data_IF_702658396359
#
_entry.id   IF_702658396359
#
_cell.length_a   1.000
_cell.length_b   1.000
_cell.length_c   1.000
_cell.angle_alpha   90.00
_cell.angle_beta   90.00
_cell.angle_gamma   90.00
#
_symmetry.space_group_name_H-M   'P 1'
#
loop_
_entity.id
_entity.type
_entity.pdbx_description
1 polymer ?
#
# COMPACT_ATOMS: atom_id res chain seq x y z
N UNK A 1 28.79 13.07 -8.70
CA UNK A 1 28.07 13.48 -9.68
C UNK A 1 26.52 12.22 -9.37
N UNK A 2 25.56 11.54 -8.89
CA UNK A 2 25.17 10.55 -9.03
C UNK A 2 23.70 11.53 -9.49
N UNK A 3 22.62 11.38 -10.85
CA UNK A 3 21.67 11.42 -11.35
C UNK A 3 20.87 10.97 -10.43
N UNK A 4 19.94 10.77 -9.76
CA UNK A 4 18.49 10.36 -9.38
C UNK A 4 17.69 10.44 -10.05
N UNK A 5 17.11 9.77 -10.97
CA UNK A 5 15.58 9.86 -12.08
C UNK A 5 14.63 9.39 -11.31
N UNK A 6 13.82 10.00 -10.84
CA UNK A 6 12.57 9.91 -10.54
C UNK A 6 11.75 9.52 -11.79
N UNK A 7 11.30 8.21 -11.69
CA UNK A 7 10.02 7.78 -12.89
C UNK A 7 8.78 7.70 -12.22
N UNK A 8 7.64 8.25 -12.30
CA UNK A 8 6.73 7.98 -11.79
C UNK A 8 5.88 7.16 -12.89
N UNK A 9 5.51 5.53 -12.76
CA UNK A 9 5.26 4.81 -13.20
C UNK A 9 3.39 4.68 -13.06
N UNK A 10 2.69 5.02 -14.40
CA UNK A 10 1.16 4.85 -14.35
C UNK A 10 1.00 3.78 -14.85
N UNK A 11 0.53 2.52 -14.17
CA UNK A 11 -0.23 0.90 -14.62
C UNK A 11 -1.57 1.25 -15.31
N UNK A 12 -1.73 1.04 -16.44
CA UNK A 12 -3.16 0.96 -17.49
C UNK A 12 -3.00 -0.46 -16.80
N UNK A 13 -4.40 -0.88 -16.63
CA UNK A 13 -4.99 -2.36 -16.20
C UNK A 13 -5.82 -2.46 -17.75
N UNK A 14 -5.49 -3.35 -18.51
CA UNK A 14 -6.20 -4.18 -19.53
C UNK A 14 -7.12 -4.99 -18.98
N UNK A 15 -8.45 -4.51 -20.15
CA UNK A 15 -9.47 -5.38 -19.54
C UNK A 15 -9.31 -6.42 -20.20
N UNK A 16 -9.91 -8.03 -19.88
CA UNK A 16 -9.72 -9.04 -20.55
C UNK A 16 -11.38 -9.57 -21.22
N UNK A 17 -12.06 -9.50 -22.81
CA UNK A 17 -12.77 -9.80 -23.09
C UNK A 17 -13.03 -11.23 -22.86
N UNK A 18 -14.29 -11.87 -22.39
CA UNK A 18 -14.33 -13.69 -22.84
C UNK A 18 -15.20 -13.60 -23.89
N UNK A 19 -14.30 -14.12 -25.02
CA UNK A 19 -15.14 -14.70 -26.07
C UNK A 19 -15.80 -16.05 -25.66
N UNK A 20 -17.55 -16.02 -26.52
CA UNK A 20 -18.14 -17.21 -26.32
C UNK A 20 -18.64 -18.09 -27.22
N UNK A 21 -17.95 -19.78 -27.02
CA UNK A 21 -18.30 -20.28 -28.04
C UNK A 21 -18.57 -21.83 -27.32
N UNK A 22 -20.25 -22.46 -27.49
CA UNK A 22 -20.42 -23.42 -27.71
C UNK A 22 -20.27 -24.99 -27.32
N UNK A 23 -20.63 -25.32 -26.26
CA UNK A 23 -21.46 -26.84 -26.46
C UNK A 23 -21.17 -27.96 -26.55
N UNK A 24 -21.34 -29.22 -25.80
CA UNK A 24 -21.85 -30.23 -26.02
C UNK A 24 -22.42 -31.14 -24.33
N UNK A 25 -23.20 -31.84 -24.61
CA UNK A 25 -24.32 -31.41 -23.45
C UNK A 25 -23.49 -33.66 -22.71
N UNK A 26 -23.87 -33.79 -21.92
CA UNK A 26 -24.49 -34.71 -21.03
C UNK A 26 -25.00 -34.62 -19.80
N UNK A 27 -26.24 -35.48 -19.27
CA UNK A 27 -27.00 -36.59 -18.07
C UNK A 27 -26.52 -35.72 -16.87
N UNK A 28 -27.67 -35.13 -16.28
CA UNK A 28 -28.51 -35.22 -14.89
C UNK A 28 -28.66 -36.96 -15.03
N UNK A 29 -27.81 -37.15 -13.71
CA UNK A 29 -28.44 -38.29 -12.90
C UNK A 29 -29.34 -38.57 -11.75
N UNK A 30 -30.31 -38.29 -11.59
CA UNK A 30 -31.23 -38.61 -9.93
C UNK A 30 -30.67 -39.52 -9.14
N UNK A 31 -31.51 -39.32 -7.85
CA UNK A 31 -31.25 -40.55 -7.11
C UNK A 31 -30.86 -40.58 -5.61
N UNK A 32 -31.36 -40.46 -4.34
CA UNK A 32 -32.69 -40.23 -3.65
C UNK A 32 -32.95 -39.70 -2.50
N UNK A 33 -33.61 -39.21 -1.96
CA UNK A 33 -34.40 -38.51 -0.50
C UNK A 33 -34.45 -39.57 0.44
N UNK A 34 -34.24 -40.50 1.23
CA UNK A 34 -34.81 -41.46 2.55
C UNK A 34 -35.07 -40.89 3.73
N UNK A 35 -36.30 -40.89 4.15
CA UNK A 35 -36.82 -40.61 4.73
C UNK A 35 -36.38 -41.24 6.49
N UNK A 36 -36.66 -40.56 7.34
CA UNK A 36 -36.59 -40.71 9.17
C UNK A 36 -37.62 -40.02 9.19
N UNK A 37 -39.00 -40.40 9.30
CA UNK A 37 -39.71 -39.23 10.40
C UNK A 37 -39.50 -40.42 12.19
N UNK A 38 -39.80 -39.70 13.00
CA UNK A 38 -40.96 -39.04 13.93
C UNK A 38 -40.37 -38.86 15.31
N UNK A 39 -40.86 -38.28 16.04
CA UNK A 39 -41.71 -38.15 17.34
C UNK A 39 -42.31 -36.69 17.79
N UNK A 40 -43.39 -36.69 17.76
CA UNK A 40 -44.41 -36.08 18.85
C UNK A 40 -43.99 -34.17 19.48
N UNK A 41 -44.74 -33.65 18.89
CA UNK A 41 -46.04 -32.80 19.41
C UNK A 41 -46.65 -32.96 20.83
N UNK A 42 -46.94 -31.64 21.89
CA UNK A 42 -47.35 -30.73 21.61
C UNK A 42 -46.82 -30.29 22.91
N UNK A 43 -47.36 -28.82 23.43
CA UNK A 43 -47.82 -28.06 23.99
C UNK A 43 -47.62 -26.36 23.97
N UNK A 44 -48.67 -25.93 23.82
CA UNK A 44 -48.80 -24.10 23.67
C UNK A 44 -48.45 -24.17 25.01
N UNK A 45 -47.30 -23.20 25.21
CA UNK A 45 -47.75 -22.38 26.37
C UNK A 45 -47.63 -21.17 26.07
N UNK A 46 -48.40 -19.69 26.35
CA UNK A 46 -48.62 -18.73 26.33
C UNK A 46 -47.22 -17.43 27.32
N UNK A 47 -47.19 -16.56 27.00
CA UNK A 47 -46.67 -15.71 27.86
C UNK A 47 -45.10 -15.23 28.37
N UNK A 48 -44.49 -14.67 27.67
CA UNK A 48 -42.64 -14.31 28.03
C UNK A 48 -41.92 -13.18 27.02
N UNK A 49 -42.71 -11.99 26.92
CA UNK A 49 -42.05 -10.55 26.63
C UNK A 49 -40.93 -10.49 26.91
N UNK A 50 -39.44 -11.19 26.56
CA UNK A 50 -38.62 -10.42 26.71
C UNK A 50 -37.99 -9.53 26.04
N UNK A 51 -37.94 -8.78 25.75
CA UNK A 51 -36.83 -7.31 25.28
C UNK A 51 -35.77 -7.94 25.50
N UNK A 52 -34.75 -8.30 24.27
CA UNK A 52 -33.71 -8.31 24.20
C UNK A 52 -32.69 -6.86 24.34
N UNK A 53 -32.22 -6.78 25.56
CA UNK A 53 -31.70 -5.29 25.72
C UNK A 53 -30.70 -4.71 24.50
N UNK A 54 -31.03 -3.77 24.08
CA UNK A 54 -29.86 -2.96 23.32
C UNK A 54 -28.66 -2.57 23.77
N UNK A 55 -28.11 -2.72 22.77
CA UNK A 55 -26.39 -2.09 23.16
C UNK A 55 -26.35 -0.90 23.93
N UNK A 56 -25.92 -0.96 24.70
CA UNK A 56 -25.74 0.24 25.54
C UNK A 56 -24.42 1.23 24.84
N UNK A 57 -24.94 2.23 24.46
CA UNK A 57 -24.23 3.11 23.55
C UNK A 57 -22.86 3.91 25.01
N UNK A 58 -22.01 3.81 25.22
CA UNK A 58 -21.19 4.14 26.26
C UNK A 58 -20.65 5.47 25.33
N UNK A 59 -21.92 6.15 26.25
CA UNK A 59 -21.60 7.86 26.14
C UNK A 59 -20.31 8.70 26.46
N UNK A 60 -19.31 9.34 25.04
CA UNK A 60 -18.39 9.38 25.21
C UNK A 60 -18.77 11.37 25.87
N UNK A 61 -17.55 11.77 26.69
CA UNK A 61 -18.35 13.36 27.23
C UNK A 61 -18.07 14.21 26.27
N UNK A 62 -19.14 14.46 25.80
CA UNK A 62 -19.62 15.76 25.08
C UNK A 62 -18.21 16.79 25.41
N UNK A 63 -16.91 16.85 24.65
CA UNK A 63 -16.21 18.32 24.68
C UNK A 63 -17.09 19.49 23.71
N UNK A 64 -17.77 19.98 24.60
CA UNK A 64 -18.09 21.37 24.25
C UNK A 64 -16.61 22.31 23.84
N UNK A 65 -16.62 22.81 22.70
CA UNK A 65 -15.12 23.45 22.60
C UNK A 65 -15.31 24.86 23.28
N UNK A 66 -14.28 24.23 24.18
CA UNK A 66 -14.45 26.16 24.83
C UNK A 66 -13.85 27.06 23.87
N UNK A 67 -14.76 28.34 23.10
CA UNK A 67 -14.42 28.77 22.11
C UNK A 67 -13.70 29.81 23.32
N UNK A 68 -12.32 30.14 22.57
CA UNK A 68 -11.35 30.93 23.76
C UNK A 68 -11.93 32.21 23.14
N UNK A 69 -12.22 33.53 24.26
CA UNK A 69 -12.39 34.71 24.22
C UNK A 69 -11.36 35.07 22.98
N UNK A 70 -12.27 36.06 22.08
CA UNK A 70 -11.64 36.77 21.22
C UNK A 70 -10.42 37.40 21.62
N UNK A 71 -9.41 37.17 21.05
CA UNK A 71 -7.78 37.80 21.13
C UNK A 71 -7.74 38.64 20.29
N UNK A 72 -7.98 39.86 21.20
CA UNK A 72 -7.48 41.33 20.67
C UNK A 72 -6.65 41.14 19.75
N UNK A 73 -6.12 41.47 18.75
CA UNK A 73 -5.06 41.77 17.75
C UNK A 73 -4.65 42.96 17.91
N UNK A 74 -3.17 43.37 18.06
CA UNK A 74 -3.00 44.76 18.39
C UNK A 74 -3.04 45.50 17.13
N UNK A 75 -2.68 46.36 17.21
CA UNK A 75 -3.03 47.74 16.27
C UNK A 75 -1.46 47.33 15.39
N UNK A 76 -1.73 47.11 14.25
CA UNK A 76 -1.12 46.82 13.44
C UNK A 76 -0.38 48.32 12.81
N UNK A 77 1.38 48.54 13.70
CA UNK A 77 1.86 49.84 13.53
C UNK A 77 1.68 49.93 11.70
N UNK A 78 1.94 51.17 11.06
CA UNK A 78 2.18 51.57 9.69
C UNK A 78 3.66 50.97 9.18
N UNK A 79 4.11 49.96 8.69
CA UNK A 79 5.46 49.76 8.22
C UNK A 79 6.29 51.27 7.53
N UNK A 80 7.50 51.30 7.52
CA UNK A 80 7.86 51.84 6.55
C UNK A 80 8.21 52.36 5.29
N UNK A 81 7.28 52.74 4.46
CA UNK A 81 7.16 53.02 2.91
C UNK A 81 8.27 53.01 2.58
N UNK A 82 9.18 52.00 1.87
CA UNK A 82 10.78 52.11 1.57
C UNK A 82 10.34 51.98 -0.28
N UNK A 83 10.86 53.39 -0.29
CA UNK A 83 10.93 53.40 -2.19
C UNK A 83 11.78 52.53 -2.80
N UNK A 84 10.82 51.67 -3.54
CA UNK A 84 11.94 50.29 -4.58
C UNK A 84 12.63 50.97 -5.36
N UNK A 85 13.83 50.81 -5.09
CA UNK A 85 14.92 51.21 -6.22
C UNK A 85 14.39 50.18 -7.02
N UNK A 86 14.97 50.46 -8.28
CA UNK A 86 14.17 49.39 -9.39
C UNK A 86 15.65 48.55 -9.89
N UNK A 87 15.35 47.48 -9.71
CA UNK A 87 15.40 46.36 -9.62
C UNK A 87 16.47 46.03 -11.32
N UNK A 88 17.70 45.80 -11.32
CA UNK A 88 18.40 45.88 -12.94
C UNK A 88 18.00 44.60 -13.39
N UNK A 89 17.35 44.87 -14.56
CA UNK A 89 16.45 44.15 -15.66
C UNK A 89 17.52 43.17 -16.08
N UNK A 90 16.59 41.61 -15.42
CA UNK A 90 17.74 40.50 -15.82
C UNK A 90 17.23 40.47 -17.49
N UNK A 91 18.96 40.37 -18.21
CA UNK A 91 18.52 39.96 -19.61
C UNK A 91 17.86 38.80 -19.19
N UNK A 92 16.56 39.15 -20.22
CA UNK A 92 15.25 38.32 -20.79
C UNK A 92 16.07 36.82 -22.10
N UNK A 93 17.41 36.31 -21.64
CA UNK A 93 17.27 34.71 -22.84
C UNK A 93 16.22 34.44 -22.07
N UNK A 94 15.49 34.26 -23.08
CA UNK A 94 14.13 33.01 -23.39
C UNK A 94 15.16 32.11 -23.88
N UNK A 95 15.62 30.82 -22.60
CA UNK A 95 15.75 29.49 -23.26
C UNK A 95 14.50 29.13 -23.90
N UNK A 96 14.39 28.84 -24.85
CA UNK A 96 13.53 28.16 -25.64
C UNK A 96 13.59 26.40 -24.45
N UNK A 97 12.43 25.77 -24.21
CA UNK A 97 13.04 24.53 -24.13
C UNK A 97 13.34 24.16 -25.02
N UNK A 98 14.03 22.89 -24.94
CA UNK A 98 14.40 21.74 -25.66
C UNK A 98 13.27 21.00 -25.50
N UNK A 99 12.47 20.45 -26.98
CA UNK A 99 11.49 19.83 -27.15
C UNK A 99 11.65 18.33 -26.25
N UNK A 100 11.00 18.08 -25.27
CA UNK A 100 11.40 16.87 -24.97
C UNK A 100 11.33 15.80 -26.43
N UNK A 101 12.70 15.13 -26.19
CA UNK A 101 13.08 13.88 -27.12
C UNK A 101 12.19 12.91 -27.25
N UNK A 102 11.45 12.56 -27.77
CA UNK A 102 10.56 11.48 -28.09
C UNK A 102 10.34 10.00 -27.02
N UNK A 103 9.38 10.07 -25.85
CA UNK A 103 9.53 9.48 -24.76
C UNK A 103 8.77 8.18 -24.98
N UNK A 104 9.39 6.90 -25.36
CA UNK A 104 8.38 5.31 -25.33
C UNK A 104 8.88 5.11 -24.05
N UNK A 105 7.23 3.79 -24.13
CA UNK A 105 7.95 2.85 -22.90
C UNK A 105 8.13 1.77 -23.82
N UNK A 106 9.00 1.11 -23.16
CA UNK A 106 9.95 -0.18 -23.52
C UNK A 106 9.69 -1.25 -22.40
N UNK A 107 9.28 -2.10 -22.60
CA UNK A 107 9.12 -3.65 -21.97
C UNK A 107 10.73 -3.94 -21.64
N UNK A 108 11.42 -3.59 -20.77
CA UNK A 108 12.52 -4.26 -19.54
C UNK A 108 12.77 -5.57 -19.27
N UNK A 109 11.71 -6.08 -19.14
CA UNK A 109 12.12 -7.41 -18.69
C UNK A 109 11.40 -8.95 -19.26
N UNK A 110 11.24 -9.11 -20.20
CA UNK A 110 10.56 -9.33 -21.14
C UNK A 110 9.90 -10.76 -21.09
N UNK A 111 10.93 -11.72 -20.32
CA UNK A 111 10.63 -12.86 -19.64
C UNK A 111 10.41 -13.09 -17.98
N UNK A 112 9.92 -12.20 -17.71
CA UNK A 112 9.33 -12.34 -16.11
C UNK A 112 7.54 -11.82 -16.60
N UNK A 113 6.99 -12.29 -15.39
CA UNK A 113 5.49 -12.06 -15.16
C UNK A 113 5.29 -11.75 -13.54
N UNK A 114 4.21 -11.14 -13.49
CA UNK A 114 3.73 -10.93 -11.59
C UNK A 114 3.09 -11.09 -11.92
N UNK A 115 2.44 -11.24 -10.67
CA UNK A 115 0.94 -11.12 -10.20
C UNK A 115 0.68 -9.85 -8.86
N UNK A 116 -0.11 -9.08 -10.04
CA UNK A 116 -0.69 -7.74 -9.07
C UNK A 116 0.55 -7.09 -8.49
N UNK A 117 1.73 -6.40 -9.56
CA UNK A 117 2.64 -5.66 -8.70
C UNK A 117 2.45 -4.13 -8.46
N UNK A 118 3.22 -4.11 -6.86
CA UNK A 118 2.33 -2.77 -6.28
C UNK A 118 4.24 -2.04 -6.27
N UNK A 119 4.73 -2.38 -6.12
CA UNK A 119 6.11 -1.59 -6.10
C UNK A 119 7.13 -2.41 -7.00
N UNK A 120 8.04 -1.23 -7.36
CA UNK A 120 9.77 -1.37 -7.86
C UNK A 120 11.16 -1.09 -6.78
N UNK A 121 11.53 -1.16 -6.29
CA UNK A 121 13.29 -0.83 -5.55
C UNK A 121 14.56 -0.79 -5.58
N UNK A 122 15.20 -0.58 -5.37
CA UNK A 122 16.28 -0.67 -5.58
C UNK A 122 16.98 -0.16 -4.04
N UNK A 123 17.87 -1.05 -3.46
CA UNK A 123 18.67 -0.55 -2.43
C UNK A 123 19.79 0.04 -3.15
N UNK A 124 20.76 1.49 -2.08
CA UNK A 124 21.77 2.01 -2.38
C UNK A 124 22.81 0.86 -1.95
N UNK A 125 22.66 -0.13 -2.35
CA UNK A 125 23.89 -1.45 -1.68
C UNK A 125 25.62 -1.49 -2.77
N UNK A 126 25.37 -0.91 -3.73
CA UNK A 126 26.18 -1.47 -4.73
C UNK A 126 26.30 -2.53 -5.63
N UNK A 127 24.73 -3.11 -5.49
CA UNK A 127 24.12 -4.35 -6.11
C UNK A 127 23.79 -4.09 -7.21
N UNK A 128 23.27 -4.94 -8.15
CA UNK A 128 23.05 -4.63 -9.56
C UNK A 128 21.30 -6.15 -9.21
N UNK A 129 20.93 -5.64 -8.41
CA UNK A 129 19.18 -6.37 -8.46
C UNK A 129 18.13 -5.56 -8.05
N UNK A 130 16.75 -5.77 -8.74
CA UNK A 130 15.78 -5.14 -8.36
C UNK A 130 14.90 -6.17 -8.00
N UNK A 131 14.04 -5.09 -6.85
CA UNK A 131 13.11 -5.37 -6.01
C UNK A 131 11.84 -5.75 -6.57
N UNK A 132 11.18 -6.34 -6.58
CA UNK A 132 9.42 -5.92 -6.44
C UNK A 132 8.01 -6.64 -5.59
N UNK A 133 7.29 -5.52 -5.99
CA UNK A 133 6.46 -5.99 -4.32
C UNK A 133 4.96 -6.77 -5.39
N UNK A 134 4.65 -7.87 -5.02
CA UNK A 134 3.17 -8.47 -5.42
C UNK A 134 2.23 -8.26 -4.37
N UNK A 135 0.98 -7.68 -4.47
CA UNK A 135 -0.39 -7.00 -3.60
C UNK A 135 -0.20 -8.47 -2.85
N UNK A 136 -0.12 -9.67 -3.07
CA UNK A 136 -0.67 -10.96 -2.57
C UNK A 136 0.55 -11.33 -1.08
N UNK A 137 1.86 -10.48 -1.00
CA UNK A 137 2.34 -10.68 0.17
C UNK A 137 3.36 -11.21 -0.03
N UNK A 138 4.36 -11.07 -1.40
CA UNK A 138 5.46 -11.75 -1.68
C UNK A 138 6.33 -10.16 -2.24
N UNK A 139 7.63 -10.14 -1.85
CA UNK A 139 8.82 -9.31 -2.33
C UNK A 139 9.66 -10.49 -3.12
N UNK A 140 9.27 -10.20 -4.56
CA UNK A 140 10.85 -10.60 -5.06
C UNK A 140 11.95 -9.90 -5.49
N UNK A 141 13.29 -10.88 -5.70
CA UNK A 141 14.60 -10.40 -6.01
C UNK A 141 14.66 -11.12 -7.22
N UNK A 142 15.40 -10.25 -8.29
CA UNK A 142 15.82 -10.47 -9.18
C UNK A 142 17.31 -9.47 -10.26
N UNK A 143 18.13 -9.91 -11.02
CA UNK A 143 19.03 -9.21 -11.35
C UNK A 143 18.77 -8.01 -12.16
N UNK A 144 18.94 -7.03 -12.21
CA UNK A 144 18.96 -6.14 -13.34
C UNK A 144 19.54 -5.85 -14.78
N UNK A 145 18.94 -7.57 -15.17
CA UNK A 145 19.22 -7.79 -16.43
C UNK A 145 18.22 -8.05 -17.57
N UNK A 146 17.65 -7.22 -18.91
CA UNK A 146 16.56 -7.88 -19.31
C UNK A 146 16.83 -9.38 -19.95
N UNK A 147 17.87 -10.19 -19.78
CA UNK A 147 17.88 -11.25 -20.40
C UNK A 147 17.36 -12.40 -18.94
N UNK A 148 17.03 -11.75 -17.39
CA UNK A 148 16.67 -12.66 -16.67
C UNK A 148 15.33 -13.39 -16.75
N UNK A 149 15.10 -14.76 -16.51
CA UNK A 149 14.01 -15.49 -16.67
C UNK A 149 13.75 -15.92 -15.39
N UNK A 150 14.18 -15.91 -14.49
CA UNK A 150 13.49 -16.17 -13.15
C UNK A 150 14.05 -15.04 -12.22
N UNK A 151 12.79 -14.99 -10.99
CA UNK A 151 13.07 -13.61 -9.40
C UNK A 151 13.07 -15.77 -8.38
N UNK A 152 13.65 -14.78 -7.48
CA UNK A 152 14.01 -15.22 -5.95
C UNK A 152 12.59 -14.65 -5.27
N UNK A 153 11.89 -15.43 -4.57
CA UNK A 153 11.07 -14.74 -3.63
C UNK A 153 12.02 -14.52 -2.25
N UNK A 154 12.13 -12.60 -2.12
CA UNK A 154 13.02 -12.01 -1.10
C UNK A 154 12.66 -12.59 0.14
N UNK A 155 11.29 -11.50 0.28
CA UNK A 155 10.35 -12.12 1.78
C UNK A 155 8.85 -12.65 1.25
N UNK A 156 8.68 -13.31 1.91
CA UNK A 156 6.61 -14.12 1.58
C UNK A 156 5.97 -13.33 2.83
N UNK A 157 5.16 -13.03 3.42
CA UNK A 157 4.41 -12.49 4.56
C UNK A 157 2.92 -12.60 4.00
N UNK A 158 2.76 -13.50 3.03
CA UNK A 158 1.34 -13.62 2.86
C UNK A 158 -0.02 -14.18 3.79
N UNK A 159 0.96 -14.62 5.18
CA UNK A 159 0.12 -14.90 6.29
C UNK A 159 -0.80 -13.84 7.26
N UNK A 160 0.44 -12.94 6.95
CA UNK A 160 0.21 -11.82 7.60
C UNK A 160 -0.43 -10.38 6.84
N UNK A 161 -0.78 -10.35 5.48
CA UNK A 161 -1.53 -9.78 4.48
C UNK A 161 -2.77 -9.92 4.55
N UNK A 162 -3.75 -8.84 4.40
CA UNK A 162 -5.30 -8.92 3.85
C UNK A 162 -4.44 -8.43 2.08
N UNK A 163 -5.49 -9.01 1.36
CA UNK A 163 -5.99 -8.66 0.27
C UNK A 163 -7.27 -8.83 -0.16
N UNK A 164 -7.61 -8.64 1.11
CA UNK A 164 -9.44 -9.20 0.62
C UNK A 164 -10.37 -8.37 -0.43
N UNK A 165 -9.65 -7.19 -0.39
CA UNK A 165 -10.74 -6.12 -1.49
C UNK A 165 -9.42 -5.31 -1.92
N UNK A 166 -9.45 -4.51 -3.19
CA UNK A 166 -9.04 -4.74 -4.62
C UNK A 166 -7.56 -3.40 -4.26
N UNK A 167 -7.90 -2.79 -2.68
CA UNK A 167 -6.55 -1.86 -2.33
C UNK A 167 -5.91 -2.37 -1.10
N UNK A 168 -6.20 -3.24 -0.86
CA UNK A 168 -5.42 -4.08 0.28
C UNK A 168 -4.33 -4.67 -0.17
N UNK A 169 -2.94 -4.90 0.53
CA UNK A 169 -2.50 -6.15 0.34
C UNK A 169 -1.35 -5.90 0.58
N UNK A 170 0.08 -6.01 0.04
CA UNK A 170 1.87 -5.51 0.39
C UNK A 170 1.67 -4.43 -0.38
N UNK A 171 1.45 -2.85 -0.31
CA UNK A 171 1.41 -1.79 -1.28
C UNK A 171 2.64 -1.05 -0.87
N UNK A 172 3.93 -1.20 0.03
CA UNK A 172 4.93 -0.52 -0.05
C UNK A 172 5.79 -1.51 0.70
N UNK A 173 6.95 -0.64 0.19
CA UNK A 173 8.33 -1.13 -0.34
C UNK A 173 9.44 -0.18 -0.10
N UNK A 174 10.13 0.28 0.91
CA UNK A 174 11.70 0.94 0.85
C UNK A 174 12.71 0.61 1.83
N UNK A 175 13.87 0.74 1.44
CA UNK A 175 15.10 0.37 1.89
C UNK A 175 15.66 0.96 2.69
N UNK A 176 16.00 0.94 3.75
CA UNK A 176 17.14 1.89 4.51
C UNK A 176 18.24 2.61 4.23
N UNK A 177 18.32 3.93 4.64
CA UNK A 177 19.46 4.62 3.54
C UNK A 177 20.85 4.04 3.92
N UNK A 178 21.01 3.33 5.26
CA UNK A 178 22.13 2.54 5.70
C UNK A 178 22.00 0.81 5.48
N UNK A 179 21.06 0.34 3.95
CA UNK A 179 20.71 -0.87 4.18
C UNK A 179 22.05 -1.78 3.21
N UNK A 180 23.10 -1.37 3.04
CA UNK A 180 24.35 -1.69 2.53
C UNK A 180 25.13 -1.93 4.10
N UNK A 181 24.67 -1.98 5.43
CA UNK A 181 25.40 -1.76 6.58
C UNK A 181 24.81 -3.01 7.36
N UNK A 182 23.48 -2.34 7.41
CA UNK A 182 22.32 -2.68 8.51
C UNK A 182 21.06 -3.74 7.87
N UNK A 183 20.88 -4.16 6.54
CA UNK A 183 20.20 -4.83 6.10
C UNK A 183 18.57 -4.66 5.85
N UNK A 184 18.24 -3.55 6.42
CA UNK A 184 16.79 -2.75 6.93
C UNK A 184 16.52 -2.89 6.42
N UNK A 185 14.90 -2.93 5.81
CA UNK A 185 13.77 -2.27 5.17
C UNK A 185 12.79 -2.53 5.41
N UNK A 186 11.57 -1.75 5.03
CA UNK A 186 10.60 -1.46 5.62
C UNK A 186 9.44 -2.19 4.30
N UNK A 187 8.47 -2.09 4.96
CA UNK A 187 7.31 -2.60 4.27
C UNK A 187 5.56 -1.76 4.98
N UNK A 188 4.74 -1.63 4.23
CA UNK A 188 3.81 -1.10 4.25
C UNK A 188 2.68 -2.11 3.68
N UNK A 189 1.37 -2.78 4.54
CA UNK A 189 0.68 -3.98 4.03
C UNK A 189 -0.58 -3.63 5.12
N UNK A 190 -1.53 -4.24 4.46
CA UNK A 190 -2.77 -3.89 5.00
C UNK A 190 -3.30 -5.55 5.46
N UNK A 191 -3.27 -5.17 6.85
CA UNK A 191 -3.69 -6.67 7.78
C UNK A 191 -4.80 -6.51 8.42
N UNK A 192 -5.89 -8.21 8.43
CA UNK A 192 -6.87 -8.32 9.19
C UNK A 192 -7.05 -8.55 10.21
N UNK A 193 -8.12 -8.41 11.05
CA UNK A 193 -8.84 -8.98 12.62
C UNK A 193 -7.99 -8.38 13.41
N UNK A 194 -7.64 -6.87 13.51
CA UNK A 194 -8.59 -5.89 12.89
C UNK A 194 -7.94 -5.42 11.72
N UNK A 195 -9.28 -4.74 10.83
CA UNK A 195 -8.42 -4.24 9.83
C UNK A 195 -7.64 -2.89 10.13
N UNK A 196 -6.30 -3.10 9.36
CA UNK A 196 -5.33 -2.08 9.90
C UNK A 196 -4.70 -2.02 8.30
N UNK A 197 -3.96 -0.61 8.70
CA UNK A 197 -2.75 -0.96 7.95
C UNK A 197 -1.60 -1.17 8.65
N UNK A 198 0.25 -2.12 8.17
CA UNK A 198 0.80 -1.73 8.90
C UNK A 198 1.81 -1.94 8.28
N UNK A 199 3.19 -0.94 9.20
CA UNK A 199 4.30 -0.91 8.52
C UNK A 199 5.06 -1.03 9.20
N UNK A 200 5.65 -2.06 9.00
CA UNK A 200 7.14 -2.85 9.63
C UNK A 200 8.43 -3.13 8.80
N UNK A 201 9.18 -2.93 9.93
CA UNK A 201 10.75 -3.34 9.34
C UNK A 201 10.92 -4.42 9.65
N UNK A 202 11.79 -4.75 8.30
CA UNK A 202 12.45 -6.65 8.49
C UNK A 202 14.07 -6.16 8.32
N UNK A 203 14.57 -7.33 8.20
CA UNK A 203 15.94 -7.33 7.90
C UNK A 203 16.45 -8.54 6.90
N UNK A 204 16.86 -8.21 6.23
CA UNK A 204 17.78 -9.39 5.16
C UNK A 204 18.32 -10.55 5.89
N UNK A 205 18.56 -11.88 5.81
CA UNK A 205 19.13 -13.17 5.90
C UNK A 205 20.68 -12.38 5.41
N UNK A 206 21.84 -12.55 7.50
CA UNK A 206 23.00 -12.13 6.71
C UNK A 206 23.71 -13.58 5.93
N UNK A 207 23.48 -14.51 5.98
CA UNK A 207 23.71 -15.60 5.16
C UNK A 207 23.06 -15.71 3.91
N UNK A 208 22.77 -14.87 3.27
CA UNK A 208 22.03 -15.07 1.63
C UNK A 208 21.02 -13.70 1.49
N UNK A 209 22.12 -13.20 1.01
CA UNK A 209 21.70 -11.18 1.48
C UNK A 209 19.97 -10.90 -0.23
N UNK A 210 19.75 -12.17 -0.75
CA UNK A 210 18.76 -12.65 -1.76
C UNK A 210 17.82 -13.21 -1.44
N UNK A 211 17.98 -12.82 0.66
CA UNK A 211 16.73 -13.63 1.32
C UNK A 211 16.47 -12.28 2.38
N UNK A 212 15.12 -12.34 2.66
CA UNK A 212 14.56 -11.57 4.47
C UNK A 212 14.67 -12.47 5.20
N UNK A 213 14.45 -12.31 6.31
CA UNK A 213 14.11 -13.05 7.72
C UNK A 213 12.29 -12.91 8.00
N UNK A 214 11.55 -13.61 7.52
CA UNK A 214 10.18 -13.06 8.09
C UNK A 214 10.27 -13.09 9.12
N UNK A 215 10.82 -13.98 10.15
CA UNK A 215 10.59 -13.91 11.92
C UNK A 215 11.36 -12.37 12.34
N UNK A 216 12.00 -11.84 11.67
CA UNK A 216 13.02 -10.17 12.34
C UNK A 216 12.20 -8.89 11.96
N UNK A 217 10.49 -9.30 11.58
CA UNK A 217 9.71 -8.08 11.95
C UNK A 217 9.51 -7.47 12.83
N UNK A 218 9.44 -6.15 12.95
CA UNK A 218 9.66 -5.44 13.71
C UNK A 218 8.49 -4.10 13.49
N UNK A 219 7.47 -4.47 14.28
CA UNK A 219 6.22 -3.14 13.59
C UNK A 219 6.98 -2.26 14.50
N UNK A 220 6.29 -0.96 13.39
CA UNK A 220 6.68 0.45 13.92
C UNK A 220 5.47 0.93 13.92
N UNK A 221 4.23 0.85 13.37
CA UNK A 221 3.12 1.54 13.52
C UNK A 221 2.04 0.76 12.71
N UNK A 222 0.97 0.69 13.83
CA UNK A 222 -0.61 0.06 13.24
C UNK A 222 -1.31 1.33 13.09
N UNK A 223 -2.34 1.23 11.97
CA UNK A 223 -3.27 2.44 12.11
C UNK A 223 -4.73 2.08 11.56
N UNK A 224 -5.66 1.44 12.39
CA UNK A 224 -6.96 1.13 12.46
C UNK A 224 -7.12 1.58 10.87
N UNK A 225 -8.38 0.69 9.78
CA UNK A 225 -8.47 0.80 8.49
C UNK A 225 -10.23 0.90 8.68
N UNK A 226 -10.79 1.78 8.88
CA UNK A 226 -12.23 1.44 9.21
C UNK A 226 -12.49 0.89 7.97
N UNK A 227 -12.54 0.98 6.59
CA UNK A 227 -12.79 0.84 4.98
C UNK A 227 -11.45 0.28 4.37
N UNK A 228 -11.92 -0.65 3.25
CA UNK A 228 -10.88 -1.19 2.33
C UNK A 228 -10.07 -0.87 1.44
N UNK A 229 -10.40 0.32 1.15
CA UNK A 229 -10.13 1.48 0.44
C UNK A 229 -9.54 2.47 0.44
N UNK A 230 -8.96 3.23 -0.04
CA UNK A 230 -8.26 4.86 0.46
C UNK A 230 -6.96 4.21 1.31
N UNK A 231 -6.25 3.21 0.77
CA UNK A 231 -5.53 2.44 1.97
C UNK A 231 -3.65 3.28 1.28
N UNK A 232 -3.79 3.95 1.14
CA UNK A 232 -2.55 4.80 0.58
C UNK A 232 -1.35 3.79 0.36
N UNK A 233 -0.10 3.67 0.77
CA UNK A 233 0.71 2.46 1.37
C UNK A 233 2.31 3.07 0.28
N UNK A 234 2.11 4.18 0.19
CA UNK A 234 3.70 3.86 -0.18
C UNK A 234 4.65 4.94 0.75
N UNK A 235 5.93 4.46 0.82
CA UNK A 235 6.63 4.79 1.42
C UNK A 235 8.27 5.10 1.01
N UNK A 236 8.59 5.63 1.38
CA UNK A 236 10.09 6.13 1.24
C UNK A 236 10.94 7.08 2.21
N UNK A 237 12.37 6.52 2.16
CA UNK A 237 13.24 7.69 2.40
C UNK A 237 13.64 8.78 2.07
N UNK A 238 13.00 9.87 2.37
CA UNK A 238 13.92 11.04 2.40
C UNK A 238 15.28 11.76 2.47
N UNK A 239 15.71 12.69 1.76
CA UNK A 239 17.63 13.06 1.61
C UNK A 239 17.75 13.49 3.19
N UNK A 240 16.69 13.59 3.90
CA UNK A 240 16.81 14.10 5.01
C UNK A 240 16.70 12.90 6.27
N UNK A 241 16.62 11.61 5.69
CA UNK A 241 16.94 10.42 6.80
C UNK A 241 15.28 9.82 7.40
N UNK A 242 14.18 10.17 7.10
CA UNK A 242 13.20 10.43 7.81
C UNK A 242 12.52 9.00 6.58
N UNK A 243 11.67 8.36 7.55
CA UNK A 243 10.56 7.78 6.62
C UNK A 243 9.32 8.32 6.05
N UNK A 244 8.79 8.52 5.45
CA UNK A 244 7.79 9.00 4.65
C UNK A 244 6.73 8.15 4.47
N UNK A 245 5.47 8.22 5.34
CA UNK A 245 4.50 7.10 4.79
C UNK A 245 3.09 8.05 3.68
N UNK A 246 2.63 8.05 2.77
CA UNK A 246 1.44 8.18 2.19
C UNK A 246 0.13 7.04 3.03
N UNK A 247 -0.21 7.91 3.61
CA UNK A 247 -2.06 7.11 4.66
C UNK A 247 -2.74 7.95 3.52
N UNK A 248 -4.05 7.28 3.22
CA UNK A 248 -5.06 7.40 2.85
C UNK A 248 -6.14 8.14 3.87
N UNK A 249 -7.97 8.39 3.40
CA UNK A 249 -8.82 9.05 4.19
C UNK A 249 -9.29 8.28 4.94
#
# INVERSE_FOLDING_TARGET
MSAAFHISMEIMQGTVERGFHRGIGMQMNSIPLLLLQALMLVLVGCGGDTASPLPTYTTYPIFTPVIPAAISYPTQTPYPIYTATALPSTPTSKSVPTPLQDIRVELVFPNLDFQRLTNLAQPDDGQSHIFVSEQPGQIHVFPDDPQTTKTKVFLDIRDRVSESSNEEGLLGLAFDTKYSTNGHFYVYYSASSPRRSVISRFSVNQSDPNTADPSSETIILEIPQPYSNHNGGQIAFGPDGYLYIGLGD
#
